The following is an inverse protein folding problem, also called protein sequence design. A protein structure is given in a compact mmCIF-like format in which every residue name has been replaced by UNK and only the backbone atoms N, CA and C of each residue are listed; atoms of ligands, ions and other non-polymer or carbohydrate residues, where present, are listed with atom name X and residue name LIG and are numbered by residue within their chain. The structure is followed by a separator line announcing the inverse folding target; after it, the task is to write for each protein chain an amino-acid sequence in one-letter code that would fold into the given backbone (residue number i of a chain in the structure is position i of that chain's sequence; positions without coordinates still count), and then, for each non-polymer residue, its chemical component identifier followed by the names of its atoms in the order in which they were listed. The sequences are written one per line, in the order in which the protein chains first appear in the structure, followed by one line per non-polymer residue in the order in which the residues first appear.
data_IF_159941603126
#
_entry.id   IF_159941603126
#
_cell.length_a   1.000
_cell.length_b   1.000
_cell.length_c   1.000
_cell.angle_alpha   90.00
_cell.angle_beta   90.00
_cell.angle_gamma   90.00
#
_symmetry.space_group_name_H-M   'P 1'
#
loop_
_entity.id
_entity.type
_entity.pdbx_description
1 polymer ?
#
# COMPACT_ATOMS: atom_id res chain seq x y z
N UNK A 1 -24.40 -4.60 -13.49
CA UNK A 1 -24.15 -5.71 -14.63
C UNK A 1 -23.19 -6.03 -14.58
N UNK A 2 -22.02 -5.56 -13.75
CA UNK A 2 -20.30 -6.77 -13.72
C UNK A 2 -20.48 -7.58 -12.52
N UNK A 3 -21.36 -7.21 -11.14
CA UNK A 3 -21.74 -8.04 -10.14
C UNK A 3 -22.22 -8.98 -10.31
N UNK A 4 -23.29 -9.39 -11.40
CA UNK A 4 -23.60 -10.81 -11.23
C UNK A 4 -22.99 -11.58 -12.41
N UNK A 5 -22.29 -11.20 -13.15
CA UNK A 5 -21.41 -11.76 -14.43
C UNK A 5 -20.42 -12.42 -14.25
N UNK A 6 -19.21 -11.59 -13.12
CA UNK A 6 -18.05 -12.67 -12.62
C UNK A 6 -18.00 -12.67 -10.81
N UNK A 7 -18.79 -13.22 -10.06
CA UNK A 7 -18.68 -12.99 -8.87
C UNK A 7 -17.40 -13.61 -8.38
N UNK A 8 -16.57 -13.86 -9.24
CA UNK A 8 -14.87 -14.25 -9.06
C UNK A 8 -13.95 -13.21 -8.55
N UNK A 9 -14.28 -11.86 -8.82
CA UNK A 9 -13.83 -11.08 -8.89
C UNK A 9 -13.55 -10.44 -7.54
N UNK A 10 -14.64 -10.80 -6.42
CA UNK A 10 -15.19 -10.31 -5.57
C UNK A 10 -14.28 -10.68 -3.95
N UNK A 11 -14.03 -9.80 -3.36
CA UNK A 11 -13.00 -10.72 -2.04
C UNK A 11 -13.73 -11.71 -1.17
N UNK A 12 -15.12 -10.89 -1.19
CA UNK A 12 -16.13 -12.46 -0.62
C UNK A 12 -16.16 -13.46 -1.15
N UNK A 13 -16.31 -13.30 -2.37
CA UNK A 13 -16.29 -14.61 -3.21
C UNK A 13 -15.39 -15.63 -3.00
N UNK A 14 -14.20 -15.12 -3.26
CA UNK A 14 -12.49 -15.79 -3.23
C UNK A 14 -13.06 -16.38 -1.59
N UNK A 15 -13.18 -15.50 -0.67
CA UNK A 15 -12.96 -16.25 0.58
C UNK A 15 -14.36 -17.36 0.86
N UNK A 16 -15.30 -17.04 0.70
CA UNK A 16 -16.19 -17.87 0.06
C UNK A 16 -16.01 -19.15 0.29
N UNK A 17 -15.18 -19.24 -1.26
CA UNK A 17 -14.58 -20.22 -1.70
C UNK A 17 -13.49 -21.00 -1.31
N UNK A 18 -12.41 -20.01 -0.87
CA UNK A 18 -11.27 -20.30 -0.17
C UNK A 18 -11.84 -21.21 1.49
N UNK A 19 -12.78 -20.85 2.33
CA UNK A 19 -13.04 -21.56 3.13
C UNK A 19 -13.81 -22.99 2.89
N UNK A 20 -14.51 -23.39 1.62
CA UNK A 20 -15.15 -24.08 1.71
C UNK A 20 -14.03 -24.94 0.02
N UNK A 21 -12.90 -24.83 -0.08
CA UNK A 21 -12.03 -25.82 -0.23
C UNK A 21 -11.19 -26.22 0.84
N UNK A 22 -11.04 -27.74 0.69
CA UNK A 22 -10.63 -28.95 1.37
C UNK A 22 -9.02 -28.42 2.15
N UNK A 23 -8.30 -27.77 1.17
CA UNK A 23 -7.23 -27.46 1.32
C UNK A 23 -6.72 -26.17 2.03
N UNK A 24 -7.52 -25.31 1.80
CA UNK A 24 -7.78 -24.32 2.70
C UNK A 24 -8.58 -24.08 3.86
N UNK A 25 -9.31 -25.31 4.47
CA UNK A 25 -9.81 -24.92 5.54
C UNK A 25 -8.83 -25.84 6.73
N UNK A 26 -7.94 -26.48 6.00
CA UNK A 26 -7.10 -26.77 7.16
C UNK A 26 -5.93 -26.16 7.34
N UNK A 27 -5.85 -24.99 6.78
CA UNK A 27 -4.75 -23.95 7.21
C UNK A 27 -5.70 -22.70 8.02
N UNK A 28 -4.92 -22.78 9.96
CA UNK A 28 -5.29 -22.06 10.75
C UNK A 28 -4.93 -20.54 9.94
N UNK A 29 -6.16 -19.78 10.16
CA UNK A 29 -6.11 -18.57 10.01
C UNK A 29 -5.29 -17.69 10.85
N UNK A 30 -4.20 -16.66 10.28
CA UNK A 30 -3.08 -16.09 10.74
C UNK A 30 -4.23 -15.15 11.42
N UNK A 31 -4.16 -14.79 12.91
CA UNK A 31 -4.41 -14.25 13.85
C UNK A 31 -3.47 -12.77 13.69
N UNK A 32 -3.80 -11.85 12.65
CA UNK A 32 -3.93 -10.56 12.23
C UNK A 32 -3.73 -9.05 13.92
N UNK A 33 -4.45 -9.89 14.82
CA UNK A 33 -4.59 -9.07 15.65
C UNK A 33 -3.20 -8.81 16.55
N UNK A 34 -2.73 -9.79 16.04
CA UNK A 34 -0.90 -10.20 16.64
C UNK A 34 -0.05 -9.04 16.21
N UNK A 35 0.07 -8.91 15.13
CA UNK A 35 0.39 -7.63 14.20
C UNK A 35 0.87 -6.22 14.28
N UNK A 36 1.60 -5.38 14.27
CA UNK A 36 1.71 -4.25 13.79
C UNK A 36 2.71 -4.06 12.98
N UNK A 37 2.27 -3.28 11.71
CA UNK A 37 2.74 -3.49 10.33
C UNK A 37 2.56 -2.15 9.87
N UNK A 38 3.63 -1.43 9.64
CA UNK A 38 4.31 -0.66 9.11
C UNK A 38 4.66 -0.68 7.79
N UNK A 39 3.97 0.05 6.50
CA UNK A 39 4.27 -0.36 5.18
C UNK A 39 4.62 1.17 4.41
N UNK A 40 6.18 1.21 4.09
CA UNK A 40 6.24 2.37 3.22
C UNK A 40 6.73 2.38 2.20
N UNK A 41 5.67 3.34 1.47
CA UNK A 41 6.13 3.62 -0.21
C UNK A 41 7.21 4.09 -0.61
N UNK A 42 7.69 4.17 -1.82
CA UNK A 42 9.03 4.81 -2.31
C UNK A 42 7.98 6.13 -3.13
N UNK A 43 7.25 6.33 -3.33
CA UNK A 43 5.59 7.01 -4.31
C UNK A 43 5.10 6.35 -5.38
N UNK A 44 4.43 6.83 -5.77
CA UNK A 44 3.85 6.33 -7.04
C UNK A 44 3.78 7.78 -8.13
N UNK A 45 3.91 7.64 -9.32
CA UNK A 45 4.09 8.60 -10.56
C UNK A 45 2.69 8.74 -10.90
N UNK A 46 2.50 10.39 -10.46
CA UNK A 46 0.91 10.41 -11.45
C UNK A 46 1.35 11.52 -12.38
N UNK A 47 1.09 11.09 -13.72
CA UNK A 47 1.52 12.20 -14.99
C UNK A 47 0.27 13.18 -15.55
N UNK A 48 0.93 14.17 -15.30
CA UNK A 48 -0.36 15.54 -15.71
C UNK A 48 -1.23 15.52 -15.55
N UNK A 49 -1.75 16.05 -14.58
CA UNK A 49 -2.64 17.40 -14.31
C UNK A 49 -3.12 17.08 -13.27
N UNK A 50 -3.68 17.78 -12.16
CA UNK A 50 -4.57 17.87 -10.78
C UNK A 50 -5.51 17.32 -11.16
N UNK A 51 -6.39 17.35 -12.24
CA UNK A 51 -7.52 17.35 -13.12
C UNK A 51 -8.00 16.56 -13.98
N UNK A 52 -6.78 15.90 -14.12
CA UNK A 52 -6.79 14.74 -15.38
C UNK A 52 -5.85 14.00 -14.98
N UNK A 53 -6.47 12.02 -15.42
CA UNK A 53 -5.65 11.11 -14.27
C UNK A 53 -5.81 10.88 -15.74
N UNK A 54 -4.33 11.36 -16.75
CA UNK A 54 -3.51 10.67 -18.12
C UNK A 54 -2.49 9.25 -17.59
N UNK A 55 -3.90 8.61 -18.17
CA UNK A 55 -3.02 7.14 -17.79
C UNK A 55 -1.53 7.55 -18.76
N UNK A 56 -0.16 6.98 -18.48
CA UNK A 56 1.00 6.94 -18.89
C UNK A 56 0.69 6.29 -20.28
N UNK A 57 0.30 5.00 -20.31
CA UNK A 57 -0.12 4.75 -21.60
C UNK A 57 -1.69 4.94 -21.92
N UNK A 58 -1.85 4.47 -23.37
CA UNK A 58 -3.09 3.94 -24.00
C UNK A 58 -3.09 2.20 -24.17
N UNK A 59 -3.79 1.62 -24.72
CA UNK A 59 -4.02 0.52 -24.62
C UNK A 59 -3.67 0.10 -26.18
N UNK A 60 -4.19 1.51 -27.05
CA UNK A 60 -4.16 1.58 -28.47
C UNK A 60 -2.46 2.05 -29.12
N UNK A 61 -1.83 3.07 -27.96
CA UNK A 61 -0.51 3.20 -28.00
C UNK A 61 0.16 1.63 -28.06
N UNK A 62 0.02 1.48 -27.21
CA UNK A 62 0.89 -0.21 -26.24
C UNK A 62 0.54 -1.62 -27.35
N UNK A 63 -0.54 -1.28 -28.38
CA UNK A 63 -0.81 -2.06 -29.72
C UNK A 63 0.26 -1.97 -30.59
N UNK A 64 0.68 -1.07 -30.72
CA UNK A 64 1.70 -0.36 -31.79
C UNK A 64 3.19 -0.77 -31.15
N UNK A 65 3.59 -1.32 -29.96
CA UNK A 65 4.83 -1.12 -29.43
C UNK A 65 5.65 -2.51 -29.76
N UNK A 66 6.61 -2.72 -30.44
CA UNK A 66 7.94 -3.87 -30.81
C UNK A 66 8.32 -3.66 -28.61
N UNK A 67 9.24 -4.98 -29.10
CA UNK A 67 9.98 -5.16 -28.23
C UNK A 67 10.42 -4.06 -27.39
N UNK A 68 11.50 -3.48 -27.89
CA UNK A 68 12.46 -2.53 -27.97
C UNK A 68 11.21 -1.34 -26.98
N UNK A 69 10.50 -0.66 -27.68
CA UNK A 69 9.42 0.05 -26.67
C UNK A 69 8.86 -0.35 -25.55
N UNK A 70 8.57 -1.82 -25.49
CA UNK A 70 8.14 -2.44 -24.26
C UNK A 70 9.30 -2.26 -22.93
N UNK A 71 10.37 -2.49 -23.39
CA UNK A 71 11.94 -2.65 -22.34
C UNK A 71 11.93 -0.60 -21.73
N UNK A 72 12.09 0.15 -22.97
CA UNK A 72 12.38 1.18 -23.00
C UNK A 72 11.60 2.21 -23.54
N UNK A 73 10.74 3.35 -23.57
CA UNK A 73 10.36 4.47 -24.54
C UNK A 73 11.04 5.44 -24.03
N UNK A 74 12.14 5.97 -24.95
CA UNK A 74 12.73 6.84 -25.00
C UNK A 74 11.76 8.71 -24.83
N UNK A 75 10.68 8.26 -25.97
CA UNK A 75 10.37 9.44 -25.89
C UNK A 75 9.59 10.03 -24.69
N UNK A 76 9.04 8.95 -23.70
CA UNK A 76 8.52 9.57 -22.70
C UNK A 76 9.41 9.46 -21.02
N UNK A 77 11.07 8.85 -22.06
CA UNK A 77 11.89 8.62 -20.61
C UNK A 77 11.52 7.49 -19.82
N UNK A 78 11.09 6.44 -20.02
CA UNK A 78 10.51 5.53 -18.98
C UNK A 78 10.54 3.76 -19.29
N UNK A 79 10.28 2.81 -18.47
CA UNK A 79 10.33 1.22 -18.77
C UNK A 79 8.97 0.92 -18.52
N UNK A 80 8.38 0.70 -19.28
CA UNK A 80 6.85 0.40 -19.47
C UNK A 80 6.40 -0.74 -18.65
N UNK A 81 7.66 -2.11 -19.07
CA UNK A 81 7.09 -3.34 -17.97
C UNK A 81 7.61 -2.95 -16.90
N UNK A 82 8.55 -2.44 -16.51
CA UNK A 82 9.15 -2.23 -14.80
C UNK A 82 8.41 -1.40 -14.72
N UNK A 83 7.81 -0.65 -14.72
CA UNK A 83 6.51 0.72 -14.30
C UNK A 83 5.72 0.05 -14.20
N UNK A 84 4.79 -1.17 -15.16
CA UNK A 84 3.69 -1.71 -14.85
C UNK A 84 3.65 -2.67 -13.73
N UNK A 85 4.83 -3.53 -13.52
CA UNK A 85 5.29 -4.63 -12.48
C UNK A 85 5.33 -3.77 -11.03
N UNK A 86 5.85 -2.97 -11.13
CA UNK A 86 6.18 -2.04 -9.65
C UNK A 86 4.93 -1.15 -9.36
N UNK A 87 3.93 -0.80 -10.44
CA UNK A 87 2.76 0.14 -9.81
C UNK A 87 2.13 -1.14 -9.47
N UNK A 88 2.08 -2.27 -9.88
CA UNK A 88 0.46 -3.56 -10.10
C UNK A 88 1.17 -4.18 -8.89
N UNK A 89 2.26 -4.03 -8.54
CA UNK A 89 3.18 -4.94 -7.23
C UNK A 89 2.64 -4.80 -6.13
N UNK A 90 2.52 -2.76 -6.40
CA UNK A 90 2.12 -2.34 -5.16
C UNK A 90 0.85 -2.31 -4.83
N UNK A 91 0.19 -2.09 -5.87
CA UNK A 91 -1.89 -1.88 -5.54
C UNK A 91 -1.75 -3.17 -4.89
N UNK A 92 -1.45 -4.59 -5.38
CA UNK A 92 -1.72 -6.43 -5.36
C UNK A 92 -1.62 -6.50 -4.01
N UNK A 93 -0.49 -5.41 -3.21
CA UNK A 93 0.04 -5.95 -1.92
C UNK A 93 -0.76 -4.65 -0.94
N UNK A 94 -1.28 -3.36 -1.38
CA UNK A 94 -2.17 -2.88 -0.68
C UNK A 94 -3.39 -3.30 -0.36
N UNK A 95 -3.81 -3.86 -1.57
CA UNK A 95 -5.17 -4.77 -1.51
C UNK A 95 -5.56 -6.06 -0.62
N UNK A 96 -3.86 -7.19 -0.68
CA UNK A 96 -4.29 -8.42 0.16
C UNK A 96 -3.54 -8.06 1.44
N UNK A 97 -3.21 -7.08 2.11
CA UNK A 97 -2.97 -6.71 3.11
C UNK A 97 -4.33 -5.76 3.79
N UNK A 98 -4.94 -5.22 2.85
CA UNK A 98 -6.53 -4.63 3.10
C UNK A 98 -7.22 -5.53 3.58
N UNK A 99 -7.21 -6.20 2.81
CA UNK A 99 -8.32 -8.14 2.99
C UNK A 99 -8.08 -8.36 4.25
N UNK A 100 -6.66 -8.51 4.44
CA UNK A 100 -6.36 -9.63 5.75
C UNK A 100 -6.96 -8.59 6.80
N UNK A 101 -6.56 -7.07 6.86
CA UNK A 101 -6.86 -6.47 8.36
C UNK A 101 -8.38 -6.04 8.34
N UNK A 102 -8.91 -6.14 7.09
CA UNK A 102 -11.02 -5.90 6.89
C UNK A 102 -11.04 -7.09 7.25
N UNK A 103 -10.94 -8.27 7.15
CA UNK A 103 -11.44 -9.33 6.95
C UNK A 103 -12.51 -9.88 8.47
N UNK A 104 -12.73 -9.28 9.37
CA UNK A 104 -13.70 -9.98 10.11
C UNK A 104 -14.35 -8.80 11.07
N UNK A 105 -15.76 -8.75 11.40
CA UNK A 105 -15.76 -8.20 12.29
C UNK A 105 -15.16 -7.95 13.85
N UNK A 106 -14.48 -8.96 14.41
CA UNK A 106 -13.67 -8.86 14.93
C UNK A 106 -12.18 -8.37 15.08
N UNK A 107 -12.12 -7.54 14.00
CA UNK A 107 -10.58 -7.06 13.57
C UNK A 107 -10.80 -5.83 13.04
N UNK A 108 -11.93 -5.09 13.21
CA UNK A 108 -12.73 -3.77 12.81
C UNK A 108 -11.44 -2.74 14.02
N UNK A 109 -11.32 -3.79 14.92
CA UNK A 109 -10.48 -2.64 16.13
C UNK A 109 -9.13 -2.50 15.96
N UNK A 110 -8.67 -3.85 15.35
CA UNK A 110 -7.21 -3.98 14.69
C UNK A 110 -6.78 -3.34 13.54
N UNK A 111 -7.56 -2.65 13.14
CA UNK A 111 -7.57 -2.43 11.61
C UNK A 111 -6.41 -1.37 11.54
N UNK A 112 -6.22 -0.52 12.76
CA UNK A 112 -5.41 0.64 12.78
C UNK A 112 -3.65 -0.12 13.00
N UNK A 113 -3.82 -1.42 13.52
CA UNK A 113 -2.47 -1.84 13.31
C UNK A 113 -1.61 -1.85 11.99
N UNK A 114 -1.66 -1.74 11.16
CA UNK A 114 -1.96 -1.78 9.64
C UNK A 114 -1.66 0.26 9.56
N UNK A 115 -0.13 0.39 9.14
CA UNK A 115 -0.42 1.73 8.26
C UNK A 115 0.06 1.48 6.88
N UNK A 116 -0.20 2.34 6.29
CA UNK A 116 0.88 2.43 4.81
C UNK A 116 1.25 3.95 4.41
N UNK A 117 2.03 4.12 3.92
CA UNK A 117 2.18 5.63 4.07
C UNK A 117 3.07 5.59 2.72
N UNK A 118 2.59 6.40 1.92
CA UNK A 118 3.01 6.11 0.08
C UNK A 118 2.75 7.39 -0.66
N UNK A 119 3.28 8.22 -1.49
CA UNK A 119 3.50 9.29 -2.17
C UNK A 119 2.78 9.36 -3.62
N UNK A 120 1.57 9.57 -3.22
CA UNK A 120 0.71 9.48 -4.90
C UNK A 120 0.41 10.64 -5.73
N UNK A 121 2.00 11.09 -5.67
CA UNK A 121 1.85 12.80 -6.59
C UNK A 121 3.02 13.08 -6.98
N UNK A 122 4.10 12.02 -7.12
CA UNK A 122 5.50 12.37 -7.78
C UNK A 122 4.93 12.47 -9.16
N UNK A 123 6.13 13.72 -9.46
CA UNK A 123 6.22 13.95 -10.80
C UNK A 123 7.26 14.68 -11.40
N UNK A 124 7.74 14.57 -12.87
CA UNK A 124 8.69 15.32 -13.03
C UNK A 124 10.11 14.53 -12.63
N UNK A 125 11.04 15.14 -12.27
CA UNK A 125 12.42 14.55 -11.78
C UNK A 125 12.04 13.89 -10.57
N UNK A 126 11.08 14.01 -9.37
CA UNK A 126 10.90 13.12 -8.47
C UNK A 126 10.51 11.74 -8.84
N UNK A 127 9.36 11.77 -9.83
CA UNK A 127 9.11 10.65 -10.53
C UNK A 127 10.42 9.20 -11.05
N UNK A 128 11.50 9.70 -10.97
CA UNK A 128 12.92 9.23 -12.08
C UNK A 128 13.65 8.53 -10.19
N UNK A 129 13.61 7.06 -10.71
CA UNK A 129 14.38 5.94 -10.26
C UNK A 129 15.83 6.41 -10.04
N UNK A 130 16.55 6.52 -11.02
CA UNK A 130 17.70 6.84 -11.44
C UNK A 130 18.06 8.27 -11.12
N UNK A 131 17.52 9.45 -10.69
CA UNK A 131 18.10 11.02 -10.41
C UNK A 131 17.99 11.00 -9.08
N UNK A 132 19.89 10.78 -9.21
CA UNK A 132 20.20 11.66 -8.55
C UNK A 132 20.93 12.70 -7.92
N UNK A 133 20.63 13.88 -8.89
CA UNK A 133 20.54 15.06 -8.62
C UNK A 133 20.19 16.15 -6.81
N UNK A 134 20.61 16.49 -6.35
CA UNK A 134 20.81 17.15 -5.24
C UNK A 134 19.61 17.62 -4.66
N UNK A 135 19.40 18.11 -6.02
CA UNK A 135 18.21 19.33 -5.56
C UNK A 135 17.00 18.22 -5.83
N UNK A 136 16.70 17.22 -6.68
CA UNK A 136 15.68 16.16 -6.41
C UNK A 136 16.02 15.72 -5.15
N UNK A 137 16.95 14.92 -4.83
CA UNK A 137 17.41 14.28 -3.58
C UNK A 137 16.37 15.64 -2.49
N UNK A 138 16.46 16.67 -2.17
CA UNK A 138 15.91 17.54 -1.21
C UNK A 138 14.26 17.56 -1.54
N UNK A 139 14.02 17.89 -3.02
CA UNK A 139 12.62 17.87 -3.16
C UNK A 139 11.74 16.43 -2.69
N UNK A 140 12.48 15.23 -3.15
CA UNK A 140 11.84 13.99 -2.36
C UNK A 140 11.79 14.06 -0.48
N UNK A 141 12.82 14.71 -0.03
CA UNK A 141 12.64 14.89 1.50
C UNK A 141 11.74 15.87 1.63
N UNK A 142 11.60 17.18 1.21
CA UNK A 142 10.43 17.81 1.63
C UNK A 142 8.82 17.17 1.61
N UNK A 143 8.98 16.20 -0.03
CA UNK A 143 7.89 15.43 -0.31
C UNK A 143 7.77 14.74 1.36
N UNK A 144 8.83 13.75 1.32
CA UNK A 144 8.77 12.83 3.07
C UNK A 144 8.24 13.78 4.50
N UNK A 145 8.68 14.59 4.59
CA UNK A 145 8.43 15.88 5.49
C UNK A 145 6.39 16.44 4.85
N UNK A 146 6.25 16.61 4.14
CA UNK A 146 4.96 16.95 3.73
C UNK A 146 3.76 15.51 4.36
N UNK A 147 4.24 14.58 4.00
CA UNK A 147 3.08 13.41 3.95
C UNK A 147 3.35 12.92 5.47
N UNK A 148 4.18 13.24 5.89
CA UNK A 148 3.97 13.20 7.96
C UNK A 148 2.62 13.97 8.47
N UNK A 149 2.59 14.97 7.72
CA UNK A 149 1.53 16.11 7.26
C UNK A 149 -0.03 15.60 7.15
N UNK A 150 -0.25 15.14 6.05
CA UNK A 150 -1.15 14.28 5.49
C UNK A 150 -2.16 13.49 6.13
N UNK A 151 -3.30 12.95 5.96
CA UNK A 151 -4.04 12.18 6.29
C UNK A 151 -3.31 10.57 5.64
N UNK A 152 -3.97 9.79 6.51
CA UNK A 152 -3.70 8.69 6.38
C UNK A 152 -4.55 8.10 5.22
N UNK A 153 -4.08 7.40 4.66
CA UNK A 153 -4.78 6.63 3.04
C UNK A 153 -4.74 5.37 3.73
N UNK A 154 -5.93 4.64 3.05
CA UNK A 154 -6.29 3.44 3.28
C UNK A 154 -6.89 2.84 1.41
N UNK A 155 -6.46 1.54 1.35
CA UNK A 155 -7.16 1.01 0.55
C UNK A 155 -8.60 0.89 0.59
N UNK A 156 -9.48 1.18 -0.56
CA UNK A 156 -10.77 0.67 -0.99
C UNK A 156 -10.94 -0.22 -1.88
N UNK A 157 -11.17 -1.18 -0.95
CA UNK A 157 -11.34 -2.70 -1.51
C UNK A 157 -12.49 -2.61 -2.66
N UNK A 158 -13.88 -1.81 -2.94
CA UNK A 158 -14.26 -1.49 -3.38
C UNK A 158 -14.18 -0.90 -5.03
N UNK A 159 -13.56 0.40 -4.64
CA UNK A 159 -13.02 1.09 -5.52
C UNK A 159 -11.57 1.18 -6.17
N UNK A 160 -10.91 -0.25 -5.44
CA UNK A 160 -9.42 -0.64 -5.97
C UNK A 160 -8.24 0.92 -5.97
N UNK A 161 -8.68 1.78 -4.94
CA UNK A 161 -7.76 2.70 -4.74
C UNK A 161 -7.51 2.83 -3.61
N UNK A 162 -6.60 3.82 -2.82
CA UNK A 162 -6.16 4.58 -1.69
C UNK A 162 -6.81 6.08 -1.56
N UNK A 163 -8.15 5.87 -0.44
CA UNK A 163 -8.25 6.83 0.09
C UNK A 163 -8.34 7.65 1.02
N UNK A 164 -8.70 8.79 1.57
CA UNK A 164 -8.31 9.20 3.19
C UNK A 164 -9.54 8.66 4.02
N UNK A 165 -8.35 8.14 5.44
CA UNK A 165 -9.54 7.52 6.35
C UNK A 165 -10.54 8.53 6.68
N UNK A 166 -11.74 8.26 6.46
CA UNK A 166 -12.91 9.30 7.56
C UNK A 166 -12.71 8.55 8.60
N UNK A 167 -12.38 9.04 9.56
CA UNK A 167 -12.63 8.93 11.05
C UNK A 167 -12.99 10.04 11.92
N UNK A 168 -13.65 9.79 13.02
CA UNK A 168 -14.40 10.88 13.38
C UNK A 168 -13.41 12.12 14.46
N UNK A 169 -11.98 11.32 14.27
CA UNK A 169 -11.19 12.80 14.20
C UNK A 169 -9.92 12.40 13.43
N UNK A 170 -9.62 13.99 12.90
CA UNK A 170 -8.34 13.93 11.49
C UNK A 170 -7.29 13.23 12.30
N UNK A 171 -6.73 11.67 11.40
CA UNK A 171 -5.48 11.77 11.84
C UNK A 171 -4.30 11.05 10.53
N UNK A 172 -3.55 11.93 10.82
CA UNK A 172 -2.68 12.59 10.01
C UNK A 172 -1.43 10.96 10.25
N UNK A 173 -0.22 10.73 9.09
CA UNK A 173 0.60 10.25 9.54
C UNK A 173 1.95 10.24 10.64
N UNK A 174 1.69 11.19 10.81
CA UNK A 174 2.65 12.06 11.84
C UNK A 174 1.96 11.17 13.84
N UNK A 175 1.10 11.23 13.67
CA UNK A 175 -0.07 11.25 14.70
C UNK A 175 0.58 9.49 14.69
N UNK A 176 0.14 8.73 13.41
CA UNK A 176 -0.34 7.29 13.51
C UNK A 176 1.51 6.95 13.69
N UNK A 177 2.23 7.04 13.51
CA UNK A 177 3.38 7.08 13.48
C UNK A 177 4.22 7.29 14.90
N UNK A 178 3.80 7.81 15.64
CA UNK A 178 3.87 8.27 17.34
C UNK A 178 2.98 7.00 18.01
N UNK A 179 2.09 7.08 17.74
CA UNK A 179 1.19 5.69 18.29
C UNK A 179 2.16 4.53 17.80
N UNK A 180 2.40 4.21 17.02
CA UNK A 180 2.96 3.11 16.45
C UNK A 180 5.13 3.01 17.55
N UNK A 181 4.87 4.04 17.69
CA UNK A 181 6.70 4.13 18.56
C UNK A 181 6.35 3.93 19.81
N UNK A 182 5.18 4.42 20.04
CA UNK A 182 4.50 4.00 21.97
C UNK A 182 4.09 2.89 22.42
N UNK A 183 3.80 2.14 21.28
CA UNK A 183 3.81 0.69 21.41
C UNK A 183 4.77 -0.51 21.34
N UNK A 184 5.32 -0.22 20.66
CA UNK A 184 7.02 -0.11 19.80
C UNK A 184 7.73 -0.23 21.49
N UNK A 185 8.15 0.66 21.55
CA UNK A 185 8.87 1.08 23.55
C UNK A 185 7.56 0.17 24.07
N UNK A 186 6.86 -0.07 24.45
CA UNK A 186 5.74 -0.53 25.67
C UNK A 186 5.86 -2.03 25.23
N UNK A 187 6.09 -2.80 24.00
CA UNK A 187 6.41 -3.87 23.73
C UNK A 187 7.44 -4.18 24.12
N UNK A 188 9.10 -3.43 24.11
CA UNK A 188 10.14 -4.05 23.96
C UNK A 188 10.68 -4.05 25.58
N UNK A 189 9.72 -2.96 26.37
CA UNK A 189 10.26 -2.96 27.91
C UNK A 189 9.08 -4.40 28.43
N UNK A 190 8.28 -4.59 28.04
CA UNK A 190 7.24 -6.01 28.27
C UNK A 190 8.09 -7.43 28.02
N UNK A 191 8.72 -7.61 26.78
CA UNK A 191 10.12 -8.30 26.67
C UNK A 191 10.86 -8.44 27.45
N UNK A 192 11.46 -7.51 27.88
CA UNK A 192 12.83 -7.19 28.63
C UNK A 192 12.38 -8.01 30.20
N UNK A 193 11.52 -6.75 30.78
CA UNK A 193 10.83 -7.74 31.95
C UNK A 193 10.37 -9.17 32.07
N UNK A 194 9.72 -9.80 30.98
CA UNK A 194 9.55 -11.42 30.51
C UNK A 194 11.09 -11.84 30.54
N UNK A 195 12.40 -11.40 30.32
CA UNK A 195 13.38 -12.16 30.36
C UNK A 195 14.14 -12.05 31.37
N UNK A 196 13.52 -10.76 32.04
CA UNK A 196 14.70 -10.87 33.16
C UNK A 196 13.99 -11.70 34.50
N UNK A 197 12.83 -11.90 34.52
CA UNK A 197 11.94 -12.51 35.12
C UNK A 197 12.58 -14.38 35.14
N UNK A 198 12.78 -14.31 33.21
CA UNK A 198 12.72 -16.00 33.04
C UNK A 198 14.57 -16.08 33.69
N UNK A 199 15.30 -15.45 33.70
CA UNK A 199 16.73 -15.39 34.14
C UNK A 199 17.05 -15.74 35.46
N UNK A 200 15.93 -14.72 36.23
CA UNK A 200 15.80 -14.70 37.74
C UNK A 200 15.19 -16.10 38.48
N UNK A 201 14.69 -16.77 37.91
CA UNK A 201 14.45 -18.02 38.29
C UNK A 201 15.26 -19.58 37.59
#
# INVERSE_FOLDING_TARGET
MLTERYPEFYPNYLMERYNKDEYFSRIEPIDYSRFLVISLGAGDAKNVDANKVEYMYTAEEASKWNRLKWLVDFSKNTNPLIDFFMEGSADMIDWNVEVDFKNTDKLEKYRYNYIRIQAHSLSGNTASLDNIDQSNLNDLKEIGKELLGKKMLRMNLLAGKSEEIVADKEVTNMTALDWFAQVLVAQRHRVQDAMNVANSN
#
